data_IF_711518989523
#
_entry.id   IF_711518989523
#
_cell.length_a   1.000
_cell.length_b   1.000
_cell.length_c   1.000
_cell.angle_alpha   90.00
_cell.angle_beta   90.00
_cell.angle_gamma   90.00
#
_symmetry.space_group_name_H-M   'P 1'
#
loop_
_entity.id
_entity.type
_entity.pdbx_description
1 polymer ?
#
# COMPACT_ATOMS: atom_id res chain seq x y z
N UNK A 1 4.90 -17.40 -25.19
CA UNK A 1 4.26 -16.44 -24.21
C UNK A 1 2.69 -16.13 -24.38
N UNK A 2 2.15 -16.49 -25.74
CA UNK A 2 0.84 -16.54 -25.83
C UNK A 2 -0.01 -16.90 -25.41
N UNK A 3 0.20 -18.43 -25.17
CA UNK A 3 -0.51 -19.87 -24.31
C UNK A 3 -0.50 -19.07 -23.04
N UNK A 4 0.61 -18.98 -22.18
CA UNK A 4 0.03 -18.51 -20.55
C UNK A 4 -0.73 -17.00 -20.24
N UNK A 5 -0.32 -15.99 -21.50
CA UNK A 5 -1.84 -14.76 -21.27
C UNK A 5 -2.74 -15.26 -21.81
N UNK A 6 -2.94 -16.35 -22.67
CA UNK A 6 -4.65 -16.78 -22.77
C UNK A 6 -4.92 -18.01 -21.48
N UNK A 7 -4.22 -18.74 -20.58
CA UNK A 7 -4.48 -19.08 -19.26
C UNK A 7 -4.59 -18.16 -18.46
N UNK A 8 -3.89 -17.10 -18.58
CA UNK A 8 -4.11 -16.35 -17.92
C UNK A 8 -5.18 -15.41 -17.84
N UNK A 9 -5.59 -15.05 -18.92
CA UNK A 9 -6.88 -14.76 -18.86
C UNK A 9 -8.52 -15.51 -18.63
N UNK A 10 -7.89 -17.07 -19.00
CA UNK A 10 -9.20 -18.06 -18.68
C UNK A 10 -9.74 -17.88 -17.37
N UNK A 11 -8.81 -17.68 -16.32
CA UNK A 11 -8.95 -17.51 -14.95
C UNK A 11 -9.85 -16.20 -14.51
N UNK A 12 -11.19 -17.18 -13.54
CA UNK A 12 -12.12 -15.97 -12.98
C UNK A 12 -11.57 -14.47 -12.63
N UNK A 13 -12.13 -13.23 -12.44
CA UNK A 13 -11.39 -12.24 -11.95
C UNK A 13 -11.27 -12.09 -10.72
N UNK A 14 -12.03 -12.92 -9.84
CA UNK A 14 -11.73 -13.01 -8.57
C UNK A 14 -10.19 -13.54 -8.10
N UNK A 15 -10.01 -14.91 -8.85
CA UNK A 15 -8.70 -15.45 -9.12
C UNK A 15 -7.46 -15.16 -8.86
N UNK A 16 -7.72 -14.21 -10.36
CA UNK A 16 -6.60 -13.02 -10.66
C UNK A 16 -6.16 -12.35 -9.42
N UNK A 17 -7.53 -11.83 -9.23
CA UNK A 17 -7.62 -10.48 -8.21
C UNK A 17 -6.05 -11.11 -6.84
N UNK A 18 -6.89 -12.27 -6.53
CA UNK A 18 -6.28 -13.01 -5.22
C UNK A 18 -4.95 -12.84 -5.28
N UNK A 19 -4.18 -14.00 -6.82
CA UNK A 19 -3.09 -14.42 -6.90
C UNK A 19 -2.16 -13.07 -6.99
N UNK A 20 -2.70 -11.51 -7.78
CA UNK A 20 -1.69 -10.36 -7.71
C UNK A 20 -1.86 -10.30 -5.89
N UNK A 21 -2.81 -10.19 -5.52
CA UNK A 21 -2.65 -9.58 -3.60
C UNK A 21 -1.90 -10.47 -3.67
N UNK A 22 -2.10 -11.80 -2.94
CA UNK A 22 -0.46 -12.58 -2.84
C UNK A 22 1.21 -12.51 -3.26
N UNK A 23 0.85 -12.39 -4.74
CA UNK A 23 2.69 -11.62 -4.45
C UNK A 23 2.91 -10.70 -4.32
N UNK A 24 1.98 -9.02 -4.07
CA UNK A 24 1.98 -8.24 -3.79
C UNK A 24 2.21 -8.25 -2.17
N UNK A 25 1.86 -9.21 -1.45
CA UNK A 25 1.76 -9.67 -0.31
C UNK A 25 3.38 -10.05 0.03
N UNK A 26 3.44 -11.11 -0.58
CA UNK A 26 5.28 -11.73 -0.70
C UNK A 26 5.96 -10.55 -0.93
N UNK A 27 6.08 -9.42 -1.76
CA UNK A 27 6.64 -9.07 -2.41
C UNK A 27 7.00 -7.62 -1.37
N UNK A 28 5.82 -6.81 -0.44
CA UNK A 28 5.41 -5.96 0.64
C UNK A 28 6.35 -6.76 2.45
N UNK A 29 6.31 -7.85 2.35
CA UNK A 29 6.93 -8.87 3.35
C UNK A 29 8.41 -8.63 3.22
N UNK A 30 9.02 -9.00 2.23
CA UNK A 30 10.48 -9.20 1.91
C UNK A 30 10.97 -7.77 1.49
N UNK A 31 10.17 -6.56 1.24
CA UNK A 31 10.78 -5.01 1.29
C UNK A 31 10.50 -4.74 2.65
N UNK A 32 9.69 -4.97 3.53
CA UNK A 32 9.43 -4.60 4.73
C UNK A 32 10.66 -5.17 6.12
N UNK A 33 11.01 -6.48 5.23
CA UNK A 33 12.19 -7.23 6.21
C UNK A 33 13.74 -6.27 5.46
N UNK A 34 13.44 -6.41 4.48
CA UNK A 34 15.18 -5.51 3.66
C UNK A 34 15.26 -4.36 4.34
N UNK A 35 14.10 -3.31 4.54
CA UNK A 35 13.84 -2.23 5.32
C UNK A 35 14.21 -2.07 6.79
N UNK A 36 13.78 -2.84 7.53
CA UNK A 36 14.13 -3.52 8.34
C UNK A 36 15.97 -3.75 9.11
N UNK A 37 15.97 -4.54 8.07
CA UNK A 37 17.51 -5.02 8.13
C UNK A 37 18.57 -3.38 7.97
N UNK A 38 18.38 -2.68 6.86
CA UNK A 38 18.97 -1.72 6.46
C UNK A 38 18.53 -0.61 7.37
N UNK A 39 17.37 -0.40 7.82
CA UNK A 39 17.03 0.48 8.53
C UNK A 39 17.74 0.84 9.99
N UNK A 40 18.99 -0.30 10.62
CA UNK A 40 19.33 -0.57 11.69
C UNK A 40 20.81 0.36 11.52
N UNK A 41 21.18 0.54 10.59
CA UNK A 41 22.72 1.08 9.83
C UNK A 41 22.30 2.92 9.39
N UNK A 42 21.41 2.58 8.33
CA UNK A 42 21.31 3.76 7.75
C UNK A 42 19.55 4.28 8.36
N UNK A 43 19.69 6.15 8.22
CA UNK A 43 18.70 6.66 8.29
C UNK A 43 17.25 6.34 7.67
N UNK A 44 16.02 6.34 8.34
CA UNK A 44 14.95 5.85 7.55
C UNK A 44 14.14 7.05 6.41
N UNK A 45 15.20 8.36 6.75
CA UNK A 45 14.76 9.45 5.27
C UNK A 45 16.06 8.89 4.55
N UNK A 46 16.60 8.63 4.68
CA UNK A 46 17.71 8.24 3.43
C UNK A 46 17.07 6.90 2.12
N UNK A 47 16.50 6.15 2.97
CA UNK A 47 16.18 4.80 2.62
C UNK A 47 14.84 5.08 1.87
N UNK A 48 13.76 6.33 2.27
CA UNK A 48 12.78 7.07 1.91
C UNK A 48 13.51 7.81 0.66
N UNK A 49 14.61 8.86 1.10
CA UNK A 49 15.22 9.43 -0.19
C UNK A 49 15.44 8.68 -1.56
N UNK A 50 16.43 7.56 -1.57
CA UNK A 50 16.41 6.93 -2.38
C UNK A 50 15.64 6.22 -3.26
N UNK A 51 14.40 5.64 -2.36
CA UNK A 51 13.71 4.94 -2.96
C UNK A 51 12.60 5.78 -3.66
N UNK A 52 12.46 6.88 -3.11
CA UNK A 52 11.55 8.29 -4.15
C UNK A 52 12.27 8.28 -5.35
N UNK A 53 13.45 8.61 -5.38
CA UNK A 53 14.10 8.69 -6.79
C UNK A 53 14.22 7.47 -7.92
N UNK A 54 14.18 6.28 -6.80
CA UNK A 54 13.80 5.23 -8.12
C UNK A 54 12.60 5.27 -8.40
N UNK A 55 11.95 5.32 -7.82
CA UNK A 55 10.31 5.70 -7.98
C UNK A 55 10.02 6.74 -9.03
N UNK A 56 10.92 7.63 -9.19
CA UNK A 56 10.73 8.66 -9.47
C UNK A 56 11.11 8.23 -11.28
N UNK A 57 12.89 7.44 -11.35
CA UNK A 57 13.31 7.34 -12.31
C UNK A 57 12.41 6.26 -13.27
N UNK A 58 11.58 5.39 -12.78
CA UNK A 58 10.67 4.23 -13.27
C UNK A 58 9.58 5.00 -13.99
N UNK A 59 8.64 5.74 -12.99
CA UNK A 59 7.84 6.63 -13.78
C UNK A 59 7.80 7.69 -14.50
N UNK A 60 8.74 8.40 -14.71
CA UNK A 60 9.60 9.36 -15.96
C UNK A 60 9.04 9.23 -17.66
N UNK A 61 9.46 8.08 -17.74
CA UNK A 61 8.60 7.93 -19.21
C UNK A 61 7.30 7.92 -19.36
N UNK A 62 6.54 7.13 -18.21
CA UNK A 62 5.70 7.91 -18.67
C UNK A 62 4.84 9.25 -18.72
N UNK A 63 5.50 9.79 -17.62
CA UNK A 63 4.98 11.23 -17.36
C UNK A 63 5.84 11.89 -18.55
N UNK A 64 6.69 12.00 -18.78
CA UNK A 64 7.35 12.18 -20.33
C UNK A 64 6.31 12.57 -21.74
N UNK A 65 5.72 10.95 -21.91
CA UNK A 65 4.75 10.99 -22.79
C UNK A 65 3.30 11.58 -22.87
N UNK A 66 3.22 12.16 -21.41
CA UNK A 66 1.59 12.56 -21.31
C UNK A 66 2.11 13.80 -20.72
N UNK A 67 2.88 14.80 -20.65
CA UNK A 67 3.17 15.90 -19.97
C UNK A 67 2.22 16.98 -19.95
N UNK A 68 1.17 17.13 -21.52
CA UNK A 68 0.12 17.61 -21.31
C UNK A 68 -1.51 17.63 -20.53
N UNK A 69 -1.10 16.07 -20.07
CA UNK A 69 -2.50 16.27 -19.10
C UNK A 69 -2.17 16.12 -17.61
N UNK A 70 -0.65 15.76 -17.28
CA UNK A 70 -0.37 15.76 -15.72
C UNK A 70 -0.46 16.87 -15.35
N UNK A 71 -0.36 18.03 -15.72
CA UNK A 71 -0.19 19.26 -15.69
C UNK A 71 -1.38 20.34 -14.98
N UNK A 72 -2.33 19.63 -15.94
CA UNK A 72 -4.03 20.10 -15.73
C UNK A 72 -4.47 19.84 -15.13
N UNK A 73 -4.21 20.12 -13.70
CA UNK A 73 -5.18 19.98 -12.38
C UNK A 73 -5.61 21.25 -11.90
N UNK A 74 -7.02 21.46 -11.63
CA UNK A 74 -7.09 22.76 -10.77
C UNK A 74 -7.13 22.77 -9.62
N UNK A 75 -7.45 21.53 -9.53
CA UNK A 75 -6.88 21.35 -7.30
C UNK A 75 -5.41 21.13 -7.09
N UNK A 76 -5.13 22.54 -6.69
CA UNK A 76 -3.38 21.94 -6.56
C UNK A 76 -2.96 21.77 -5.02
N UNK A 77 -3.91 22.65 -4.33
CA UNK A 77 -4.22 22.82 -3.36
C UNK A 77 -4.25 21.46 -2.60
N UNK A 78 -5.20 20.39 -2.85
CA UNK A 78 -5.40 19.26 -3.03
C UNK A 78 -4.35 18.27 -2.71
N UNK A 79 -3.71 18.42 -3.79
CA UNK A 79 -2.64 17.61 -4.56
C UNK A 79 -1.51 17.65 -3.36
N UNK A 80 -1.37 19.20 -2.84
CA UNK A 80 -0.12 19.36 -2.16
C UNK A 80 -0.50 18.66 -0.75
N UNK A 81 -1.57 19.14 -0.30
CA UNK A 81 -2.19 18.27 0.82
C UNK A 81 -1.67 16.92 0.82
N UNK A 82 -2.27 15.96 0.06
CA UNK A 82 -2.23 14.61 -0.35
C UNK A 82 -1.12 13.95 -0.17
N UNK A 83 -0.09 14.78 -1.09
CA UNK A 83 1.36 14.52 -0.85
C UNK A 83 2.09 14.48 0.34
N UNK A 84 1.85 15.62 0.84
CA UNK A 84 2.68 16.06 2.35
C UNK A 84 2.14 14.88 3.42
N UNK A 85 0.17 14.87 3.40
CA UNK A 85 -0.11 13.52 4.16
C UNK A 85 0.47 12.14 4.06
N UNK A 86 1.24 12.04 2.79
CA UNK A 86 1.48 10.68 2.44
C UNK A 86 2.97 10.63 2.83
N UNK A 87 3.64 11.66 2.31
CA UNK A 87 5.11 11.66 3.31
C UNK A 87 5.16 10.88 4.70
N UNK A 88 4.68 11.78 5.02
CA UNK A 88 3.73 11.63 6.58
C UNK A 88 3.60 10.54 7.21
N UNK A 89 2.56 9.76 6.91
CA UNK A 89 2.37 8.35 6.37
C UNK A 89 3.57 7.58 6.63
N UNK A 90 4.30 7.62 5.23
CA UNK A 90 5.17 7.18 4.85
C UNK A 90 7.00 6.80 5.59
N UNK A 91 6.81 8.09 5.99
CA UNK A 91 7.66 8.09 7.21
C UNK A 91 7.74 7.23 8.26
N UNK A 92 6.86 7.59 9.14
CA UNK A 92 6.41 7.16 10.25
C UNK A 92 5.56 5.41 10.12
N UNK A 93 5.41 5.10 9.41
CA UNK A 93 5.10 3.44 8.79
C UNK A 93 6.70 2.75 8.51
N UNK A 94 7.60 3.30 7.88
CA UNK A 94 8.87 2.77 7.90
C UNK A 94 9.72 3.58 9.40
N UNK A 95 9.59 3.93 9.94
CA UNK A 95 10.01 4.49 10.96
C UNK A 95 9.61 3.43 12.21
N UNK A 96 8.54 3.07 12.41
CA UNK A 96 7.39 1.81 13.19
C UNK A 96 8.24 0.05 12.63
N UNK A 97 8.52 0.37 11.42
CA UNK A 97 9.04 -1.07 10.69
C UNK A 97 10.50 -1.45 11.38
N UNK A 98 11.70 -0.42 11.56
CA UNK A 98 12.81 -0.11 12.00
C UNK A 98 12.58 -0.89 13.26
N UNK A 99 11.63 0.03 14.28
CA UNK A 99 12.20 0.07 15.65
C UNK A 99 10.99 -0.47 16.41
N UNK A 100 10.09 -0.99 15.88
CA UNK A 100 8.97 -2.23 16.08
C UNK A 100 8.78 -3.87 15.71
N UNK A 101 8.88 -4.57 16.43
CA UNK A 101 8.58 -6.36 15.44
C UNK A 101 7.55 -6.31 14.97
N UNK A 102 7.98 -6.68 13.46
CA UNK A 102 7.17 -6.89 12.39
C UNK A 102 5.68 -7.41 12.41
N UNK A 103 5.65 -8.26 13.82
CA UNK A 103 4.11 -8.86 14.16
C UNK A 103 3.62 -7.25 14.55
N UNK A 104 3.85 -6.71 15.65
CA UNK A 104 3.00 -5.62 15.75
C UNK A 104 2.95 -4.64 14.44
N UNK A 105 4.09 -4.31 13.59
CA UNK A 105 3.63 -3.56 12.93
C UNK A 105 2.31 -3.80 11.81
N UNK A 106 2.64 -5.85 11.39
CA UNK A 106 1.21 -6.40 10.90
C UNK A 106 0.24 -5.75 11.51
N UNK A 107 -0.14 -5.95 12.95
CA UNK A 107 -1.14 -6.16 13.84
C UNK A 107 -1.57 -4.42 13.33
N UNK A 108 -0.69 -3.71 13.60
CA UNK A 108 -1.24 -2.06 13.18
C UNK A 108 -1.65 -1.80 11.93
N UNK A 109 -1.23 -2.30 11.12
CA UNK A 109 -1.35 -2.34 9.48
C UNK A 109 -2.97 -2.82 9.40
N UNK A 110 -3.31 -3.71 9.82
CA UNK A 110 -4.60 -4.59 10.55
C UNK A 110 -5.81 -3.81 10.58
N UNK A 111 -5.09 -3.00 12.08
CA UNK A 111 -6.69 -2.14 12.99
C UNK A 111 -6.56 -0.81 11.76
N UNK A 112 -5.76 -0.22 10.58
CA UNK A 112 -6.27 0.34 9.96
C UNK A 112 -7.37 -0.05 8.94
N UNK A 113 -7.65 -1.22 8.62
CA UNK A 113 -8.59 -1.98 7.82
C UNK A 113 -9.35 -1.45 8.46
N UNK A 114 -9.93 -1.53 9.80
CA UNK A 114 -11.32 -1.29 10.39
C UNK A 114 -11.19 0.23 10.68
N UNK A 115 -10.65 0.53 11.52
CA UNK A 115 -10.55 2.77 10.81
C UNK A 115 -10.77 2.45 9.37
N UNK A 116 -10.07 2.06 8.22
CA UNK A 116 -11.07 2.72 6.83
C UNK A 116 -12.05 2.44 6.64
N UNK A 117 -12.34 1.28 7.29
CA UNK A 117 -13.89 0.34 6.95
C UNK A 117 -14.57 1.44 7.93
N UNK A 118 -14.79 1.92 9.30
CA UNK A 118 -15.39 2.81 9.96
C UNK A 118 -15.67 4.13 9.16
N UNK A 119 -14.54 4.70 8.75
CA UNK A 119 -14.37 6.01 8.33
C UNK A 119 -15.51 6.29 6.46
N UNK A 120 -15.65 4.89 5.81
CA UNK A 120 -16.14 4.44 4.94
C UNK A 120 -17.75 4.71 5.62
N UNK A 121 -18.18 3.62 6.22
CA UNK A 121 -19.91 3.61 6.75
C UNK A 121 -20.00 5.06 7.01
N UNK A 122 -19.57 5.82 7.84
CA UNK A 122 -19.52 7.25 8.23
C UNK A 122 -19.65 8.63 7.57
N UNK A 123 -18.56 8.44 6.76
CA UNK A 123 -18.92 9.22 5.64
C UNK A 123 -18.96 9.29 4.55
N UNK A 124 -19.18 8.48 3.81
CA UNK A 124 -19.70 7.46 2.26
C UNK A 124 -21.03 7.10 2.99
N UNK A 125 -21.24 6.89 3.75
CA UNK A 125 -22.76 6.14 4.13
C UNK A 125 -22.83 5.24 3.75
N UNK A 126 -22.03 4.03 3.41
CA UNK A 126 -21.92 3.12 2.98
C UNK A 126 -22.63 1.66 3.57
N UNK A 127 -23.13 1.17 3.23
CA UNK A 127 -23.80 0.00 4.34
C UNK A 127 -22.77 -1.15 4.11
N UNK A 128 -22.51 -1.96 4.76
CA UNK A 128 -21.30 -2.48 4.56
C UNK A 128 -22.02 -4.40 5.61
N UNK A 129 -21.88 -4.59 4.28
CA UNK A 129 -22.60 -6.27 5.00
C UNK A 129 -21.71 -7.18 6.01
N UNK A 130 -23.04 -7.60 6.56
CA UNK A 130 -22.90 -8.45 8.24
C UNK A 130 -21.52 -9.31 7.76
N UNK A 131 -20.67 -9.95 6.32
CA UNK A 131 -20.11 -10.81 6.36
C UNK A 131 -18.55 -9.91 5.99
N UNK A 132 -18.65 -8.79 5.51
CA UNK A 132 -17.57 -8.03 5.42
C UNK A 132 -16.99 -7.88 6.83
N UNK A 133 -17.99 -7.22 7.85
CA UNK A 133 -17.89 -7.33 9.36
C UNK A 133 -17.05 -8.70 9.72
N UNK A 134 -17.18 -9.70 9.47
CA UNK A 134 -16.73 -11.16 9.95
C UNK A 134 -15.45 -11.24 9.44
N UNK A 135 -15.16 -11.01 8.20
CA UNK A 135 -14.13 -11.31 7.31
C UNK A 135 -12.78 -10.56 8.27
N UNK A 136 -13.28 -9.25 8.56
CA UNK A 136 -12.36 -8.47 9.06
C UNK A 136 -12.09 -8.80 10.35
N UNK A 137 -13.35 -9.35 11.36
CA UNK A 137 -12.80 -9.52 12.83
C UNK A 137 -11.79 -10.62 12.89
N UNK A 138 -12.67 -11.97 12.06
CA UNK A 138 -11.46 -12.84 11.84
C UNK A 138 -10.08 -12.87 11.39
N UNK A 139 -9.71 -11.63 10.64
CA UNK A 139 -8.77 -11.40 9.85
C UNK A 139 -7.87 -10.62 11.28
N UNK A 140 -8.54 -9.96 12.01
CA UNK A 140 -7.76 -9.17 13.25
C UNK A 140 -7.16 -10.17 13.79
N UNK A 141 -8.35 -11.33 14.62
CA UNK A 141 -8.23 -11.92 15.50
C UNK A 141 -7.15 -12.98 15.40
N UNK A 142 -6.66 -13.28 13.64
CA UNK A 142 -5.59 -14.34 13.64
C UNK A 142 -4.43 -13.07 13.06
N UNK A 143 -4.67 -12.20 13.49
CA UNK A 143 -3.29 -11.31 13.59
C UNK A 143 -2.64 -11.22 15.26
N UNK A 144 -3.59 -11.49 15.61
CA UNK A 144 -2.90 -10.95 17.46
C UNK A 144 -3.15 -12.50 18.46
N UNK A 145 -2.86 -13.26 17.53
CA UNK A 145 -2.59 -14.68 17.87
C UNK A 145 -1.33 -15.26 17.53
#
# INVERSE_FOLDING_TARGET
MQIYFQRWQALPGNVRGSLIILIASLTSVVMSSLIKHVGQTIPVIEILFVRQILVMIIISPVIFRNLGTVFKSSIYGMHFLRASLSVIAMYTGFTAVVNMPLAEVTAITFARILFTTILAIVFLKEIIGIRRWASIFIGFMGVLV
#
